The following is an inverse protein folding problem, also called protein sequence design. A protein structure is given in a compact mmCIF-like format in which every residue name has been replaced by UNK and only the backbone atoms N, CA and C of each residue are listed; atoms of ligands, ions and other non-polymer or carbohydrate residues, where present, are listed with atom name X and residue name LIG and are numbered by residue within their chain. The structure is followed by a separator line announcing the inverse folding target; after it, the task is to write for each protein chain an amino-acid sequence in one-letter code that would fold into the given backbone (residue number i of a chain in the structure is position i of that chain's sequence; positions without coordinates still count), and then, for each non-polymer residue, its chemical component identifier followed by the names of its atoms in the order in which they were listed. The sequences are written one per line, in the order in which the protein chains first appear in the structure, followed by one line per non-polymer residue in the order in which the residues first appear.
data_IF_078812997441
#
_entry.id   IF_078812997441
#
_cell.length_a   1.000
_cell.length_b   1.000
_cell.length_c   1.000
_cell.angle_alpha   90.00
_cell.angle_beta   90.00
_cell.angle_gamma   90.00
#
_symmetry.space_group_name_H-M   'P 1'
#
loop_
_entity.id
_entity.type
_entity.pdbx_description
1 polymer ?
#
# COMPACT_ATOMS: atom_id res chain seq x y z
N UNK A 1 -2.77 -13.23 -11.53
CA UNK A 1 -1.87 -12.47 -11.24
C UNK A 1 -2.41 -11.31 -10.55
N UNK A 2 -2.13 -11.17 -9.02
CA UNK A 2 -2.03 -10.26 -8.11
C UNK A 2 -2.09 -8.98 -8.53
N UNK A 3 -3.47 -8.11 -8.07
CA UNK A 3 -3.26 -6.87 -8.04
C UNK A 3 -3.80 -5.93 -6.96
N UNK A 4 -3.55 -4.96 -6.86
CA UNK A 4 -2.71 -4.22 -5.49
C UNK A 4 -3.65 -2.68 -6.00
N UNK A 5 -3.94 -2.29 -4.82
CA UNK A 5 -4.26 -0.81 -4.47
C UNK A 5 -2.83 -0.15 -4.06
N UNK A 6 -3.16 1.36 -4.74
CA UNK A 6 -2.06 1.81 -3.57
C UNK A 6 -2.58 3.04 -2.97
N UNK A 7 -2.27 2.79 -1.52
CA UNK A 7 -2.80 3.85 -0.67
C UNK A 7 -1.92 4.64 -0.43
N UNK A 8 -2.48 5.93 -0.29
CA UNK A 8 -1.34 7.21 0.14
C UNK A 8 -1.21 7.22 1.97
N UNK A 9 -0.51 7.15 2.42
CA UNK A 9 -1.16 7.52 4.42
C UNK A 9 -0.70 8.90 4.36
N UNK A 10 -0.24 9.84 3.40
CA UNK A 10 -0.17 11.80 3.24
C UNK A 10 -2.10 12.13 2.92
N UNK A 11 -2.47 11.32 1.60
CA UNK A 11 -4.05 11.96 1.62
C UNK A 11 -4.73 11.37 1.67
N UNK A 12 -4.90 10.02 2.56
CA UNK A 12 -5.62 9.19 3.24
C UNK A 12 -6.29 8.35 2.20
N UNK A 13 -5.85 8.03 1.71
CA UNK A 13 -6.93 7.77 0.02
C UNK A 13 -6.28 7.31 -0.92
N UNK A 14 -6.73 6.16 -1.77
CA UNK A 14 -5.97 5.06 -2.82
C UNK A 14 -5.76 6.27 -3.74
N UNK A 15 -4.76 5.49 -4.59
CA UNK A 15 -4.56 6.05 -6.08
C UNK A 15 -5.46 5.67 -6.82
N UNK A 16 -6.14 6.92 -7.72
CA UNK A 16 -7.21 6.45 -8.82
C UNK A 16 -6.52 5.45 -10.17
N UNK A 17 -7.63 5.68 -11.11
CA UNK A 17 -7.02 4.85 -12.28
C UNK A 17 -6.09 5.46 -12.98
N UNK A 18 -5.00 4.74 -14.19
CA UNK A 18 -4.21 5.19 -14.54
C UNK A 18 -2.86 6.09 -13.93
N UNK A 19 -3.11 6.23 -12.40
CA UNK A 19 -2.36 7.27 -11.95
C UNK A 19 -2.46 7.98 -11.76
N UNK A 20 -3.39 8.51 -11.68
CA UNK A 20 -3.91 9.55 -11.65
C UNK A 20 -5.06 10.03 -10.47
N UNK A 21 -4.72 11.30 -9.89
CA UNK A 21 -6.24 11.29 -8.90
C UNK A 21 -5.69 10.10 -7.84
N UNK A 22 -6.73 10.75 -6.51
CA UNK A 22 -7.06 10.07 -5.20
C UNK A 22 -8.19 9.95 -5.06
N UNK A 23 -8.84 8.79 -4.26
CA UNK A 23 -10.12 8.36 -4.57
C UNK A 23 -10.16 7.44 -2.67
N UNK A 24 -11.30 7.65 -1.98
CA UNK A 24 -11.46 6.83 -0.77
C UNK A 24 -12.18 5.62 -0.94
N UNK A 25 -12.63 5.88 -2.22
CA UNK A 25 -13.56 4.40 -2.22
C UNK A 25 -12.48 3.24 -3.06
N UNK A 26 -12.39 2.22 -2.87
CA UNK A 26 -11.60 1.15 -3.21
C UNK A 26 -12.40 0.38 -4.64
N UNK A 27 -13.61 0.81 -4.29
CA UNK A 27 -13.96 0.39 -5.85
C UNK A 27 -13.68 1.08 -6.94
N UNK A 28 -13.61 2.19 -6.90
CA UNK A 28 -13.09 3.16 -7.94
C UNK A 28 -11.22 3.64 -7.45
N UNK A 29 -10.89 2.84 -6.86
CA UNK A 29 -9.21 2.98 -6.90
C UNK A 29 -8.64 2.07 -7.92
N UNK A 30 -7.41 2.51 -8.49
CA UNK A 30 -6.57 1.89 -9.82
C UNK A 30 -6.39 0.70 -8.97
N UNK A 31 -6.04 -0.45 -10.19
CA UNK A 31 -5.67 -1.58 -9.94
C UNK A 31 -4.23 -1.72 -10.80
N UNK A 32 -3.64 -2.10 -9.69
CA UNK A 32 -2.19 -2.13 -10.54
C UNK A 32 -1.72 -3.31 -10.52
N UNK A 33 -0.57 -4.24 -11.23
CA UNK A 33 0.25 -4.73 -11.27
C UNK A 33 1.74 -4.28 -9.89
N UNK A 34 2.17 -5.78 -9.77
CA UNK A 34 3.56 -5.51 -8.68
C UNK A 34 4.56 -4.52 -9.33
N UNK A 35 4.31 -4.26 -10.37
CA UNK A 35 5.43 -3.51 -10.80
C UNK A 35 4.88 -2.25 -11.18
N UNK A 36 3.87 -1.91 -11.97
CA UNK A 36 3.01 -0.88 -11.99
C UNK A 36 2.77 0.12 -10.58
N UNK A 37 2.65 -0.53 -9.42
CA UNK A 37 2.20 -0.03 -8.34
C UNK A 37 3.67 0.49 -7.38
N UNK A 38 5.06 -0.70 -8.10
CA UNK A 38 6.28 -0.12 -7.80
C UNK A 38 6.91 1.55 -8.05
N UNK A 39 6.06 1.91 -9.51
CA UNK A 39 6.21 3.12 -10.06
C UNK A 39 5.50 4.29 -9.54
N UNK A 40 4.23 3.76 -8.56
CA UNK A 40 3.24 4.91 -8.17
C UNK A 40 3.73 5.44 -7.13
N UNK A 41 4.69 4.79 -6.44
CA UNK A 41 6.04 5.12 -5.00
C UNK A 41 7.30 5.55 -5.14
N UNK A 42 7.47 6.09 -7.00
CA UNK A 42 8.99 6.38 -6.55
C UNK A 42 9.46 7.17 -6.11
N UNK A 43 10.03 7.21 -4.97
CA UNK A 43 11.42 7.57 -4.49
C UNK A 43 11.17 8.99 -4.15
N UNK A 44 9.64 9.33 -3.38
CA UNK A 44 9.67 10.65 -2.56
C UNK A 44 10.12 10.13 -1.34
N UNK A 45 10.87 11.31 -0.84
CA UNK A 45 11.61 11.55 0.33
C UNK A 45 10.55 10.89 1.53
N UNK A 46 10.79 9.65 1.85
CA UNK A 46 9.90 9.30 2.87
C UNK A 46 10.76 9.73 4.34
N UNK A 47 10.80 10.73 5.05
CA UNK A 47 11.12 11.28 6.08
C UNK A 47 11.06 9.94 7.14
N UNK A 48 12.38 10.16 7.80
CA UNK A 48 12.64 9.34 8.85
C UNK A 48 11.56 9.15 9.98
N UNK A 49 10.96 7.98 10.44
CA UNK A 49 10.03 7.92 11.54
C UNK A 49 8.52 8.64 11.24
N UNK A 50 8.83 8.77 10.02
CA UNK A 50 7.14 9.06 8.89
C UNK A 50 6.67 7.74 8.64
N UNK A 51 5.37 7.74 8.81
CA UNK A 51 4.82 6.28 8.11
C UNK A 51 4.95 6.66 6.75
N UNK A 52 5.24 5.81 5.28
CA UNK A 52 5.70 5.67 4.68
C UNK A 52 4.54 6.56 3.63
N UNK A 53 4.84 7.68 2.71
CA UNK A 53 4.12 8.11 1.93
C UNK A 53 3.22 7.02 0.96
N UNK A 54 3.13 6.19 0.69
CA UNK A 54 2.32 5.55 0.07
C UNK A 54 2.71 3.93 0.40
N UNK A 55 1.58 2.74 0.70
CA UNK A 55 1.81 1.27 0.40
C UNK A 55 1.02 0.89 -0.44
N UNK A 56 1.40 -0.68 -1.15
CA UNK A 56 0.97 -1.67 -1.74
C UNK A 56 0.09 -2.23 -0.79
N UNK A 57 -1.27 -2.62 -1.09
CA UNK A 57 -2.35 -3.20 -0.26
C UNK A 57 -2.79 -4.07 -1.51
N UNK A 58 -2.85 -5.27 -1.31
CA UNK A 58 -4.05 -6.50 -2.19
C UNK A 58 -5.19 -6.43 -2.37
N UNK A 59 -5.50 -6.08 -3.67
CA UNK A 59 -6.81 -5.58 -3.95
C UNK A 59 -7.66 -7.07 -3.50
N UNK A 60 -8.98 -6.97 -2.83
CA UNK A 60 -9.73 -7.95 -2.59
C UNK A 60 -10.31 -8.62 -3.86
N UNK A 61 -10.51 -7.83 -4.96
CA UNK A 61 -10.60 -8.71 -5.89
C UNK A 61 -9.71 -9.98 -6.87
N UNK A 62 -8.29 -9.43 -6.23
CA UNK A 62 -7.08 -9.93 -6.57
C UNK A 62 -7.17 -11.62 -6.51
N UNK A 63 -7.93 -12.32 -5.39
CA UNK A 63 -7.76 -13.25 -5.23
C UNK A 63 -9.40 -14.39 -5.23
N UNK A 64 -10.34 -13.22 -5.46
CA UNK A 64 -11.49 -14.04 -5.19
C UNK A 64 -12.41 -12.83 -6.43
N UNK A 65 -13.47 -13.38 -7.35
CA UNK A 65 -13.92 -12.96 -8.65
C UNK A 65 -15.77 -13.03 -7.94
N UNK A 66 -16.20 -13.09 -6.51
CA UNK A 66 -16.96 -13.46 -6.19
C UNK A 66 -17.59 -13.12 -4.73
N UNK A 67 -18.15 -12.07 -4.43
CA UNK A 67 -18.52 -11.89 -3.07
C UNK A 67 -19.93 -11.71 -2.43
N UNK A 68 -20.22 -12.44 -1.93
CA UNK A 68 -21.51 -12.16 -0.70
C UNK A 68 -21.98 -10.89 -0.29
N UNK A 69 -23.12 -10.39 0.28
CA UNK A 69 -23.17 -8.87 0.82
C UNK A 69 -22.55 -8.59 1.87
N UNK A 70 -22.69 -9.63 2.60
CA UNK A 70 -22.06 -9.93 3.89
C UNK A 70 -20.35 -9.53 4.28
N UNK A 71 -19.88 -10.21 3.00
CA UNK A 71 -18.41 -10.05 2.54
C UNK A 71 -18.18 -8.55 1.92
N UNK A 72 -18.92 -8.11 1.09
CA UNK A 72 -18.83 -6.50 0.64
C UNK A 72 -18.79 -5.65 2.01
N UNK A 73 -20.02 -5.85 2.87
CA UNK A 73 -19.88 -5.24 3.81
C UNK A 73 -19.20 -4.81 4.79
N UNK A 74 -18.44 -6.10 4.77
CA UNK A 74 -17.14 -6.33 6.14
C UNK A 74 -15.78 -5.78 4.85
N UNK A 75 -15.68 -5.73 3.73
CA UNK A 75 -14.61 -5.39 2.87
C UNK A 75 -13.60 -3.68 3.26
N UNK A 76 -14.48 -3.10 3.86
CA UNK A 76 -14.15 -1.60 4.22
C UNK A 76 -12.80 -1.63 5.31
N UNK A 77 -13.49 -2.47 5.96
CA UNK A 77 -12.88 -2.36 7.63
C UNK A 77 -11.40 -4.03 7.05
N UNK A 78 -11.58 -4.73 6.52
CA UNK A 78 -10.60 -5.82 6.38
C UNK A 78 -9.55 -4.76 5.47
N UNK A 79 -10.03 -4.23 4.55
CA UNK A 79 -8.88 -3.05 3.67
C UNK A 79 -8.38 -2.54 4.45
N UNK A 80 -8.88 -1.55 5.54
CA UNK A 80 -8.02 -0.86 6.48
C UNK A 80 -7.12 -1.59 7.42
N UNK A 81 -7.21 -2.73 7.87
CA UNK A 81 -6.30 -3.49 8.22
C UNK A 81 -5.55 -4.05 7.80
N UNK A 82 -5.51 -4.38 6.45
CA UNK A 82 -4.27 -4.66 5.25
C UNK A 82 -3.70 -3.70 5.24
N UNK A 83 -4.01 -2.53 5.28
CA UNK A 83 -3.08 -1.03 4.94
C UNK A 83 -2.27 -1.04 6.18
N UNK A 84 -2.93 -1.15 7.49
CA UNK A 84 -2.11 -0.98 8.81
C UNK A 84 -1.26 -1.79 9.12
N UNK A 85 -1.15 -3.37 8.05
CA UNK A 85 -0.27 -4.36 8.18
C UNK A 85 0.78 -3.62 7.40
N UNK A 86 0.19 -3.27 6.17
CA UNK A 86 1.37 -2.86 5.05
C UNK A 86 2.50 -1.98 5.27
N UNK A 87 1.74 -0.64 5.85
CA UNK A 87 1.89 0.42 6.67
C UNK A 87 3.18 -0.25 7.57
N UNK A 88 2.93 -0.96 8.41
CA UNK A 88 3.73 -1.46 9.45
C UNK A 88 4.75 -2.36 9.36
N UNK A 89 4.77 -3.24 8.13
CA UNK A 89 5.74 -4.06 7.29
C UNK A 89 6.89 -3.17 7.16
N UNK A 90 6.22 -1.88 5.73
CA UNK A 90 7.35 -1.21 5.39
C UNK A 90 8.08 -0.19 6.31
N UNK A 91 7.39 0.41 7.34
CA UNK A 91 8.78 0.91 8.48
C UNK A 91 9.54 -0.34 9.18
N UNK A 92 9.02 -1.85 9.26
CA UNK A 92 10.04 -2.42 9.96
C UNK A 92 10.91 -2.93 8.88
N UNK A 93 10.73 -3.03 7.66
CA UNK A 93 11.59 -3.50 6.49
C UNK A 93 12.91 -2.10 6.44
N UNK A 94 12.14 -0.95 6.32
CA UNK A 94 12.73 0.17 6.51
C UNK A 94 14.07 0.13 7.74
N UNK A 95 13.64 0.39 8.97
CA UNK A 95 14.11 0.28 10.01
C UNK A 95 15.27 -0.86 9.97
N UNK A 96 15.34 -2.05 9.52
CA UNK A 96 16.04 -3.71 9.24
C UNK A 96 17.08 -2.89 8.27
N UNK A 97 16.71 -2.63 7.40
CA UNK A 97 17.86 -1.86 6.08
C UNK A 97 18.65 -0.60 6.93
N UNK A 98 18.45 0.09 7.71
CA UNK A 98 18.98 1.38 7.67
C UNK A 98 20.07 0.63 9.31
N UNK A 99 19.57 -0.38 9.98
CA UNK A 99 20.23 -1.26 11.05
C UNK A 99 21.79 -1.86 10.24
N UNK A 100 21.38 -2.36 9.23
CA UNK A 100 22.44 -3.08 8.56
C UNK A 100 23.33 -2.20 8.00
N UNK A 101 22.86 -0.83 7.51
CA UNK A 101 23.75 -0.06 6.55
C UNK A 101 24.60 0.53 8.03
N UNK A 102 24.21 0.84 8.79
CA UNK A 102 25.03 1.36 10.29
C UNK A 102 26.38 0.57 10.66
N UNK A 103 25.70 -1.20 10.78
CA UNK A 103 27.12 -2.08 11.05
C UNK A 103 27.57 -2.31 9.66
N UNK A 104 27.09 -1.70 8.42
CA UNK A 104 28.49 -1.72 7.60
C UNK A 104 29.24 -0.77 7.69
N UNK A 105 28.63 0.48 8.27
CA UNK A 105 29.47 1.64 8.25
C UNK A 105 30.49 1.65 9.67
N UNK A 106 30.49 0.98 10.46
CA UNK A 106 31.24 0.62 11.77
C UNK A 106 32.27 -0.27 11.49
N UNK A 107 32.08 -0.83 10.24
CA UNK A 107 33.45 -1.65 10.19
C UNK A 107 34.76 -1.38 9.14
#
# INVERSE_FOLDING_TARGET
MSTYLVWSNEHRAYWGPNKSGYTTDWLNAGRYGAKDAADCFGARSWEPRKPPPEVMVLAPDSEQSSFTIAELRALPMVLEARIVKATKAAMAERRRIAAKQRAEASR
#
